data_IF_762753283753
#
_entry.id   IF_762753283753
#
_cell.length_a   1.000
_cell.length_b   1.000
_cell.length_c   1.000
_cell.angle_alpha   90.00
_cell.angle_beta   90.00
_cell.angle_gamma   90.00
#
_symmetry.space_group_name_H-M   'P 1'
#
loop_
_entity.id
_entity.type
_entity.pdbx_description
1 polymer ?
#
# COMPACT_ATOMS: atom_id res chain seq x y z
N UNK A 1 33.05 16.61 1.91
CA UNK A 1 31.97 17.00 2.17
C UNK A 1 30.60 15.93 2.38
N UNK A 2 29.98 16.52 3.68
CA UNK A 2 28.70 15.51 4.12
C UNK A 2 28.21 15.44 3.13
N UNK A 3 27.86 14.18 2.74
CA UNK A 3 25.94 13.78 2.24
C UNK A 3 25.42 14.78 3.17
N UNK A 4 24.72 15.74 2.68
CA UNK A 4 23.20 16.19 3.12
C UNK A 4 22.10 15.31 3.33
N UNK A 5 21.99 14.63 4.38
CA UNK A 5 20.90 13.71 5.03
C UNK A 5 19.62 14.23 4.15
N UNK A 6 19.18 14.02 2.84
CA UNK A 6 17.59 14.37 2.49
C UNK A 6 17.06 13.39 2.96
N UNK A 7 16.32 14.21 3.98
CA UNK A 7 15.16 13.51 5.14
C UNK A 7 13.83 12.49 3.79
N UNK A 8 13.98 11.12 3.90
CA UNK A 8 13.08 10.79 3.14
C UNK A 8 11.47 10.40 3.32
N UNK A 9 10.54 11.38 3.13
CA UNK A 9 9.46 11.10 3.51
C UNK A 9 8.39 10.13 3.26
N UNK A 10 8.04 9.68 3.84
CA UNK A 10 7.01 8.39 3.91
C UNK A 10 6.11 8.78 3.51
N UNK A 11 5.52 7.87 2.53
CA UNK A 11 3.33 8.10 1.91
C UNK A 11 3.08 6.72 2.41
N UNK A 12 1.96 7.47 3.29
CA UNK A 12 1.19 5.88 3.67
C UNK A 12 -0.28 6.04 2.60
N UNK A 13 -0.68 4.59 2.30
CA UNK A 13 -1.79 5.14 0.89
C UNK A 13 -2.49 4.10 2.23
N UNK A 14 -3.90 4.26 2.85
CA UNK A 14 -4.95 3.13 2.48
C UNK A 14 -5.54 2.74 2.06
N UNK A 15 -5.46 1.78 0.72
CA UNK A 15 -6.27 0.96 -0.31
C UNK A 15 -6.98 -0.24 -0.08
N UNK A 16 -7.92 0.07 0.20
CA UNK A 16 -8.68 -0.71 1.63
C UNK A 16 -9.93 -1.75 0.28
N UNK A 17 -8.94 -1.64 -0.96
CA UNK A 17 -9.79 -3.10 -1.49
C UNK A 17 -9.29 -4.48 -0.85
N UNK A 18 -10.51 -5.25 -1.10
CA UNK A 18 -10.89 -6.51 -0.70
C UNK A 18 -11.42 -7.38 -1.23
N UNK A 19 -12.10 -7.25 -2.56
CA UNK A 19 -13.05 -7.82 -3.30
C UNK A 19 -11.68 -9.14 -3.80
N UNK A 20 -12.29 -10.24 -4.80
CA UNK A 20 -11.74 -11.15 -5.21
C UNK A 20 -10.74 -12.45 -4.15
N UNK A 21 -11.89 -12.66 -2.82
CA UNK A 21 -11.27 -13.90 -2.29
C UNK A 21 -11.15 -13.77 -1.05
N UNK A 22 -11.40 -12.30 -0.62
CA UNK A 22 -11.86 -12.19 1.16
C UNK A 22 -11.82 -11.26 1.43
N UNK A 23 -13.43 -10.88 0.98
CA UNK A 23 -14.61 -9.73 1.43
C UNK A 23 -14.27 -9.19 3.04
N UNK A 24 -14.32 -8.28 3.34
CA UNK A 24 -14.26 -7.41 4.47
C UNK A 24 -12.97 -6.82 5.45
N UNK A 25 -11.56 -7.19 4.44
CA UNK A 25 -10.43 -7.03 5.04
C UNK A 25 -10.25 -5.85 4.69
N UNK A 26 -10.72 -4.65 3.81
CA UNK A 26 -10.66 -3.30 3.52
C UNK A 26 -11.24 -2.65 4.63
N UNK A 27 -12.19 -2.91 5.55
CA UNK A 27 -12.86 -2.61 6.89
C UNK A 27 -11.18 -2.31 8.13
N UNK A 28 -10.27 -3.16 7.55
CA UNK A 28 -9.28 -3.40 8.66
C UNK A 28 -8.30 -2.48 8.29
N UNK A 29 -8.07 -2.29 6.76
CA UNK A 29 -7.37 -1.30 6.67
C UNK A 29 -7.80 0.17 6.37
N UNK A 30 -9.14 0.06 6.69
CA UNK A 30 -9.71 1.85 6.91
C UNK A 30 -9.19 1.99 8.31
N UNK A 31 -9.63 1.32 8.97
CA UNK A 31 -9.20 1.48 10.60
C UNK A 31 -7.84 2.16 11.28
N UNK A 32 -6.87 1.26 10.09
CA UNK A 32 -5.61 1.40 10.19
C UNK A 32 -5.11 2.93 9.94
N UNK A 33 -5.90 3.36 8.92
CA UNK A 33 -5.61 4.30 7.86
C UNK A 33 -6.09 5.90 9.44
N UNK A 34 -7.48 5.32 9.85
CA UNK A 34 -8.20 6.27 11.07
C UNK A 34 -7.31 6.07 11.76
N UNK A 35 -6.40 5.28 12.28
CA UNK A 35 -5.50 5.53 13.94
C UNK A 35 -4.15 6.16 13.06
N UNK A 36 -3.93 6.10 12.37
CA UNK A 36 -2.67 6.67 11.61
C UNK A 36 -2.86 8.48 11.77
N UNK A 37 -4.21 8.86 10.76
CA UNK A 37 -4.81 9.71 10.62
C UNK A 37 -5.09 10.80 12.36
N UNK A 38 -5.78 9.80 13.35
CA UNK A 38 -5.55 10.20 14.94
C UNK A 38 -4.10 10.71 15.08
N UNK A 39 -3.26 9.62 15.46
CA UNK A 39 -2.42 9.62 15.84
C UNK A 39 -1.32 10.92 15.43
N UNK A 40 -1.41 11.24 13.94
CA UNK A 40 -0.99 12.24 13.15
C UNK A 40 -1.31 13.56 13.70
N UNK A 41 -2.65 13.31 14.08
CA UNK A 41 -3.30 14.62 14.72
C UNK A 41 -2.72 15.09 15.98
N UNK A 42 -2.57 14.06 16.80
CA UNK A 42 -2.19 14.25 18.06
C UNK A 42 -1.22 14.44 18.24
N UNK A 43 -0.25 14.11 17.12
CA UNK A 43 1.43 14.43 17.35
C UNK A 43 1.35 16.02 17.02
N UNK A 44 0.73 16.40 16.09
CA UNK A 44 0.74 17.70 15.60
C UNK A 44 0.43 18.50 16.59
N UNK A 45 -0.58 18.32 18.01
CA UNK A 45 -1.01 19.29 19.56
C UNK A 45 0.07 18.92 20.49
N UNK A 46 0.97 18.07 20.05
CA UNK A 46 2.12 17.72 21.51
C UNK A 46 2.59 19.39 21.49
N UNK A 47 2.85 19.62 22.10
CA UNK A 47 3.89 21.13 22.49
C UNK A 47 4.68 20.68 23.26
N UNK A 48 5.00 19.43 24.33
CA UNK A 48 6.15 19.16 24.98
C UNK A 48 7.32 18.52 24.11
N UNK A 49 8.83 19.28 23.90
CA UNK A 49 9.73 18.13 23.06
C UNK A 49 9.48 16.88 23.29
N UNK A 50 8.92 16.18 21.86
CA UNK A 50 9.11 14.67 21.82
C UNK A 50 9.47 14.24 20.86
N UNK A 51 9.77 12.59 20.53
CA UNK A 51 10.63 11.96 19.27
C UNK A 51 9.29 12.65 17.96
N UNK A 52 8.17 12.87 18.54
CA UNK A 52 6.99 12.72 17.17
C UNK A 52 7.38 14.05 16.37
N UNK A 53 8.22 15.32 17.08
CA UNK A 53 8.76 16.42 16.07
C UNK A 53 9.63 16.01 14.96
N UNK A 54 10.58 14.95 15.13
CA UNK A 54 11.27 13.91 13.51
C UNK A 54 10.63 13.70 12.34
N UNK A 55 9.30 13.17 12.65
CA UNK A 55 8.74 12.72 11.32
C UNK A 55 7.01 13.06 11.17
N UNK A 56 7.08 13.85 12.06
CA UNK A 56 5.63 14.14 12.16
C UNK A 56 5.19 14.77 10.22
N UNK A 57 6.17 15.77 9.95
CA UNK A 57 5.84 16.78 9.04
C UNK A 57 6.48 15.60 7.93
N UNK A 58 7.03 14.47 8.04
CA UNK A 58 7.57 13.58 6.84
C UNK A 58 6.43 12.50 6.55
N UNK A 59 5.32 12.29 7.43
CA UNK A 59 4.55 11.34 6.99
C UNK A 59 3.32 12.03 6.47
N UNK A 60 3.10 11.77 5.35
CA UNK A 60 1.69 12.25 4.35
C UNK A 60 1.12 10.47 4.66
N UNK A 61 -0.33 10.96 4.85
CA UNK A 61 -1.47 10.03 4.43
C UNK A 61 -2.30 10.25 3.21
N UNK A 62 -2.57 9.02 2.76
CA UNK A 62 -3.62 9.27 1.19
C UNK A 62 -4.79 7.97 1.42
N UNK A 63 -5.63 8.28 1.25
CA UNK A 63 -6.75 7.40 1.75
C UNK A 63 -7.60 7.15 0.25
N UNK A 64 -7.84 5.88 0.10
CA UNK A 64 -8.80 5.81 -1.52
C UNK A 64 -10.16 5.35 -1.40
N UNK A 65 -11.19 5.30 -1.59
CA UNK A 65 -12.53 4.78 -1.47
C UNK A 65 -12.94 3.91 -2.46
N UNK A 66 -13.41 2.90 -2.61
CA UNK A 66 -13.97 2.18 -3.71
C UNK A 66 -15.56 2.07 -3.24
N UNK A 67 -16.39 3.51 -3.10
CA UNK A 67 -17.68 2.98 -3.04
C UNK A 67 -18.49 3.07 -4.89
N UNK A 68 -17.97 2.81 -5.57
CA UNK A 68 -18.25 2.91 -6.89
C UNK A 68 -18.38 1.35 -7.90
N UNK A 69 -18.87 1.42 -8.60
CA UNK A 69 -18.22 0.18 -9.39
C UNK A 69 -17.09 0.60 -10.50
N UNK A 70 -17.25 1.85 -10.82
CA UNK A 70 -16.00 1.99 -11.59
C UNK A 70 -14.72 2.45 -11.37
N UNK A 71 -14.85 2.94 -9.37
CA UNK A 71 -13.29 3.11 -9.05
C UNK A 71 -12.95 1.28 -8.59
N UNK A 72 -13.92 0.64 -8.41
CA UNK A 72 -13.49 -0.84 -8.16
C UNK A 72 -13.08 -1.63 -9.68
N UNK A 73 -13.65 -1.10 -10.92
CA UNK A 73 -13.12 -1.35 -12.06
C UNK A 73 -12.03 -0.63 -12.36
N UNK A 74 -11.34 0.22 -12.08
CA UNK A 74 -10.29 0.88 -12.23
C UNK A 74 -9.25 0.79 -11.03
N UNK A 75 -9.73 -0.10 -10.39
CA UNK A 75 -8.63 -0.20 -9.27
C UNK A 75 -7.37 -0.28 -9.42
N UNK A 76 -6.61 -0.86 -10.19
CA UNK A 76 -5.46 -1.28 -10.76
C UNK A 76 -4.67 -0.38 -11.23
N UNK A 77 -5.40 0.35 -12.33
CA UNK A 77 -5.22 1.14 -12.58
C UNK A 77 -4.77 2.33 -11.79
N UNK A 78 -5.47 2.48 -10.69
CA UNK A 78 -5.58 3.77 -10.12
C UNK A 78 -4.24 3.09 -8.82
N UNK A 79 -4.20 2.48 -8.32
CA UNK A 79 -3.27 2.04 -7.42
C UNK A 79 -1.81 1.71 -8.44
N UNK A 80 -1.60 1.65 -9.45
CA UNK A 80 -0.27 1.49 -10.36
C UNK A 80 -0.19 3.19 -10.44
N UNK A 81 -1.02 4.03 -10.64
CA UNK A 81 -0.94 5.52 -10.76
C UNK A 81 -0.24 6.00 -9.44
N UNK A 82 -0.79 5.50 -8.17
CA UNK A 82 -0.43 6.05 -6.57
C UNK A 82 1.23 5.45 -6.60
N UNK A 83 1.09 3.95 -7.03
CA UNK A 83 2.62 3.70 -6.31
C UNK A 83 3.89 3.82 -7.29
N UNK A 84 3.24 4.26 -8.45
CA UNK A 84 4.25 5.12 -9.54
C UNK A 84 4.77 6.61 -9.11
N UNK A 85 3.44 7.19 -8.57
CA UNK A 85 4.30 8.40 -8.43
C UNK A 85 4.54 8.51 -6.98
N UNK A 86 4.05 7.68 -6.57
CA UNK A 86 5.34 7.38 -5.09
C UNK A 86 6.99 7.48 -5.25
N UNK A 87 7.25 6.38 -5.77
CA UNK A 87 8.41 5.65 -6.39
C UNK A 87 8.58 6.66 -7.11
N UNK A 88 8.51 7.17 -8.14
CA UNK A 88 8.97 8.56 -8.45
C UNK A 88 9.67 9.76 -7.91
N UNK A 89 9.13 10.00 -6.56
CA UNK A 89 8.98 11.09 -6.01
C UNK A 89 10.34 10.67 -5.03
N UNK A 90 10.48 9.44 -5.20
CA UNK A 90 11.72 8.74 -3.48
C UNK A 90 10.91 8.54 -2.50
N UNK A 91 10.00 8.39 -2.42
CA UNK A 91 8.52 8.28 -1.40
C UNK A 91 8.99 7.02 -0.32
N UNK A 92 9.22 7.08 0.74
CA UNK A 92 8.91 5.33 1.55
C UNK A 92 7.43 5.73 1.15
N UNK A 93 7.03 4.60 0.30
CA UNK A 93 5.76 4.14 0.61
C UNK A 93 5.63 2.87 1.38
N UNK A 94 3.84 3.42 2.21
CA UNK A 94 3.43 2.15 3.48
C UNK A 94 2.16 2.14 3.00
N UNK A 95 2.13 0.85 2.34
CA UNK A 95 0.51 0.20 1.58
C UNK A 95 -0.36 -0.65 2.45
N UNK A 96 -1.32 0.20 2.93
CA UNK A 96 -2.09 -0.40 3.38
C UNK A 96 -3.66 -1.24 2.68
N UNK A 97 -3.13 -2.09 2.21
CA UNK A 97 -4.26 -2.89 1.58
C UNK A 97 -5.06 -3.41 2.31
N UNK A 98 -6.40 -3.91 1.65
CA UNK A 98 -7.61 -4.62 2.29
C UNK A 98 -7.10 -6.24 2.38
N UNK A 99 -6.94 -7.07 1.23
CA UNK A 99 -6.73 -8.38 0.96
C UNK A 99 -5.16 -8.37 0.34
N UNK A 100 -4.61 -9.57 -0.03
CA UNK A 100 -3.09 -9.68 -0.49
C UNK A 100 -3.08 -8.62 -1.69
N UNK A 101 -4.76 -9.11 -2.83
CA UNK A 101 -4.44 -8.68 -4.24
C UNK A 101 -4.12 -7.22 -4.53
N UNK A 102 -4.45 -6.37 -3.35
CA UNK A 102 -4.42 -4.98 -3.47
C UNK A 102 -3.02 -4.45 -3.87
N UNK A 103 -2.22 -5.20 -3.33
CA UNK A 103 -0.54 -4.62 -3.31
C UNK A 103 0.04 -5.07 -4.80
N UNK A 104 -0.96 -6.02 -5.87
CA UNK A 104 -0.58 -6.15 -7.32
C UNK A 104 -0.17 -5.05 -8.11
N UNK A 105 -0.90 -4.04 -8.04
CA UNK A 105 -0.53 -2.08 -8.60
C UNK A 105 0.97 -1.93 -8.01
N UNK A 106 1.35 -2.22 -6.87
CA UNK A 106 2.70 -1.69 -5.96
C UNK A 106 3.77 -2.88 -6.92
N UNK A 107 3.85 -4.05 -6.93
CA UNK A 107 3.69 -5.14 -7.53
C UNK A 107 4.78 -4.68 -8.97
N UNK A 108 3.55 -4.49 -9.71
CA UNK A 108 3.69 -4.08 -11.11
C UNK A 108 4.51 -2.94 -11.30
N UNK A 109 4.90 -2.12 -10.74
CA UNK A 109 5.63 -0.47 -10.44
C UNK A 109 7.33 -1.00 -10.48
N UNK A 110 6.81 -1.78 -9.01
CA UNK A 110 8.49 -2.34 -9.03
C UNK A 110 9.31 -2.96 -9.64
N UNK A 111 8.54 -4.44 -10.40
CA UNK A 111 8.80 -4.93 -11.49
C UNK A 111 9.15 -4.14 -12.41
N UNK A 112 9.44 -3.01 -12.89
CA UNK A 112 9.39 -1.84 -13.62
C UNK A 112 10.99 -1.89 -13.49
N UNK A 113 11.45 -1.51 -12.28
CA UNK A 113 12.73 -1.51 -11.50
C UNK A 113 13.62 -2.55 -11.33
N UNK A 114 14.82 -2.51 -12.24
CA UNK A 114 15.72 -3.48 -12.12
C UNK A 114 16.41 -3.12 -10.92
N UNK A 115 16.38 -4.59 -10.43
CA UNK A 115 17.16 -5.05 -8.94
C UNK A 115 16.53 -4.74 -7.86
N UNK A 116 14.96 -5.17 -8.27
CA UNK A 116 14.25 -5.09 -7.20
C UNK A 116 14.12 -6.41 -6.16
N UNK A 117 14.39 -6.57 -4.70
CA UNK A 117 14.57 -7.97 -4.14
C UNK A 117 12.43 -7.57 -3.73
N UNK A 118 11.93 -8.62 -4.22
CA UNK A 118 10.60 -8.76 -3.17
C UNK A 118 11.11 -9.89 -1.96
N UNK A 119 10.35 -9.63 -1.06
CA UNK A 119 10.48 -10.03 0.21
C UNK A 119 9.08 -10.37 0.98
N UNK A 120 8.83 -11.51 1.03
CA UNK A 120 7.04 -11.83 0.97
C UNK A 120 7.07 -12.33 2.58
N UNK A 121 6.21 -11.85 3.85
CA UNK A 121 6.04 -13.06 4.86
C UNK A 121 4.23 -13.08 5.17
N UNK A 122 3.99 -14.39 4.00
CA UNK A 122 2.67 -15.06 4.48
C UNK A 122 2.65 -16.54 4.94
N UNK A 123 1.57 -16.90 5.43
CA UNK A 123 1.68 -18.06 5.38
C UNK A 123 0.87 -19.40 4.17
N UNK A 124 0.10 -18.22 3.15
CA UNK A 124 0.21 -18.62 1.78
C UNK A 124 1.17 -18.25 0.64
N UNK A 125 1.77 -18.99 -0.41
CA UNK A 125 2.50 -18.79 -1.35
C UNK A 125 1.99 -17.54 -2.31
N UNK A 126 0.11 -17.22 -2.29
CA UNK A 126 0.01 -16.57 -3.50
C UNK A 126 0.31 -16.67 -5.01
N UNK A 127 0.57 -17.81 -4.94
CA UNK A 127 0.92 -18.39 -6.66
C UNK A 127 0.06 -19.73 -7.19
N UNK A 128 -0.97 -19.78 -6.22
CA UNK A 128 -1.57 -20.80 -6.88
C UNK A 128 -2.14 -21.22 -8.17
N UNK A 129 -1.89 -22.38 -8.69
CA UNK A 129 -1.90 -22.84 -10.13
C UNK A 129 -2.41 -23.90 -9.97
N UNK A 130 -3.18 -24.16 -9.11
CA UNK A 130 -3.81 -25.74 -9.19
C UNK A 130 -5.04 -26.39 -9.74
N UNK A 131 -5.22 -27.38 -10.38
CA UNK A 131 -6.56 -27.87 -10.98
C UNK A 131 -7.97 -27.52 -10.14
N UNK A 132 -8.23 -27.13 -9.02
CA UNK A 132 -9.44 -26.64 -8.39
C UNK A 132 -9.13 -25.12 -7.72
N UNK A 133 -8.43 -24.75 -8.64
CA UNK A 133 -8.70 -23.24 -8.37
C UNK A 133 -8.98 -22.36 -9.27
N UNK A 134 -9.51 -20.99 -9.15
CA UNK A 134 -10.05 -20.48 -9.83
C UNK A 134 -8.91 -19.99 -10.95
N UNK A 135 -8.97 -19.36 -12.44
CA UNK A 135 -7.86 -18.87 -13.09
C UNK A 135 -7.96 -17.65 -13.31
N UNK A 136 -9.24 -16.74 -12.77
CA UNK A 136 -9.21 -15.22 -12.54
C UNK A 136 -8.33 -15.01 -11.37
N UNK A 137 -8.01 -13.42 -11.52
CA UNK A 137 -6.85 -12.89 -10.41
C UNK A 137 -8.21 -12.94 -9.56
N UNK A 138 -7.06 -13.23 -8.29
CA UNK A 138 -7.59 -13.41 -6.97
C UNK A 138 -6.61 -13.25 -5.89
N UNK A 139 -6.81 -13.16 -4.25
CA UNK A 139 -5.51 -12.67 -3.64
C UNK A 139 -4.67 -13.67 -3.65
N UNK A 140 -4.97 -15.53 -3.92
CA UNK A 140 -4.41 -16.91 -4.05
C UNK A 140 -3.78 -16.99 -4.87
N UNK A 141 -3.76 -16.04 -6.25
CA UNK A 141 -2.75 -16.13 -7.51
C UNK A 141 -2.26 -15.04 -8.40
N UNK A 142 -2.25 -14.00 -7.28
CA UNK A 142 -1.88 -12.27 -7.92
C UNK A 142 -0.75 -12.37 -8.14
N UNK A 143 0.79 -13.22 -7.27
CA UNK A 143 1.92 -13.04 -7.93
C UNK A 143 2.53 -13.69 -9.24
N UNK A 144 1.05 -14.78 -9.40
CA UNK A 144 1.41 -14.89 -11.38
C UNK A 144 1.15 -14.15 -11.82
N UNK A 145 0.25 -12.85 -11.98
CA UNK A 145 0.46 -11.52 -12.53
C UNK A 145 1.26 -10.09 -12.09
N UNK A 146 1.96 -10.28 -11.19
CA UNK A 146 3.40 -9.43 -11.21
C UNK A 146 4.10 -9.00 -12.08
N UNK A 147 3.88 -9.36 -13.55
CA UNK A 147 5.06 -9.29 -14.39
C UNK A 147 4.60 -8.28 -15.48
#
# INVERSE_FOLDING_TARGET
MAREERSVPALVVSFPFDLFGHAGAGAGARLLAEAIREMLADNRREKQPSRVSAYQDKVRLREVDFETMAEVADWRKMGRQLARSALQRGDFLIWLGGNHLSVLPVLEELGALTGTCVVQFDAHLDVYNLSDCTTELSHGNFLLHAA
#
